data_IF_846356717746
#
_entry.id   IF_846356717746
#
_cell.length_a   1.000
_cell.length_b   1.000
_cell.length_c   1.000
_cell.angle_alpha   90.00
_cell.angle_beta   90.00
_cell.angle_gamma   90.00
#
_symmetry.space_group_name_H-M   'P 1'
#
loop_
_entity.id
_entity.type
_entity.pdbx_description
1 polymer ?
#
# COMPACT_ATOMS: atom_id res chain seq x y z
N UNK A 1 11.66 -5.43 -14.13
CA UNK A 1 12.84 -4.56 -13.40
C UNK A 1 12.09 -3.68 -12.61
N UNK A 2 11.38 -2.85 -12.77
CA UNK A 2 10.76 -1.60 -11.77
C UNK A 2 9.41 -1.97 -10.92
N UNK A 3 8.78 -3.13 -11.57
CA UNK A 3 7.87 -3.78 -10.25
C UNK A 3 7.78 -4.71 -9.60
N UNK A 4 8.95 -5.51 -9.23
CA UNK A 4 8.86 -7.09 -8.79
C UNK A 4 9.74 -6.26 -7.07
N UNK A 5 10.95 -5.61 -7.19
CA UNK A 5 11.32 -5.54 -5.53
C UNK A 5 11.91 -3.70 -5.27
N UNK A 6 11.69 -3.41 -4.29
CA UNK A 6 12.38 -2.42 -3.84
C UNK A 6 13.73 -3.11 -3.36
N UNK A 7 14.65 -2.06 -3.94
CA UNK A 7 16.32 -2.00 -3.24
C UNK A 7 16.33 -2.42 -2.35
N UNK A 8 15.41 -1.91 -1.04
CA UNK A 8 15.58 -1.69 0.29
C UNK A 8 14.14 -2.75 0.63
N UNK A 9 14.48 -2.81 2.50
CA UNK A 9 13.71 -3.27 3.22
C UNK A 9 13.25 -2.38 4.10
N UNK A 10 11.88 -2.16 3.99
CA UNK A 10 11.35 -1.18 4.93
C UNK A 10 11.14 -1.98 6.09
N UNK A 11 11.09 -1.01 7.69
CA UNK A 11 10.76 -2.03 8.83
C UNK A 11 9.67 -1.69 9.02
N UNK A 12 9.08 -3.24 9.24
CA UNK A 12 8.07 -3.34 9.77
C UNK A 12 7.37 -2.16 11.02
N UNK A 13 6.19 -1.99 10.86
CA UNK A 13 5.41 -0.95 11.79
C UNK A 13 4.30 -2.16 12.94
N UNK A 14 4.99 -2.49 13.92
CA UNK A 14 4.92 -3.30 15.14
C UNK A 14 2.93 -2.51 16.12
N UNK A 15 3.21 -1.92 16.05
CA UNK A 15 2.45 -0.73 17.02
C UNK A 15 1.42 0.66 16.35
N UNK A 16 0.51 0.12 15.18
CA UNK A 16 0.16 1.45 14.71
C UNK A 16 -1.03 2.27 15.31
N UNK A 17 -0.97 3.43 15.97
CA UNK A 17 -1.58 4.23 16.45
C UNK A 17 -3.33 4.14 15.93
N UNK A 18 -3.23 4.01 14.68
CA UNK A 18 -4.80 4.06 13.56
C UNK A 18 -4.97 2.81 12.83
N UNK A 19 -5.74 2.95 11.77
CA UNK A 19 -6.40 1.72 10.99
C UNK A 19 -5.11 1.84 10.35
N UNK A 20 -4.79 -0.04 10.17
CA UNK A 20 -3.27 -0.09 9.76
C UNK A 20 -3.48 -1.57 8.45
N UNK A 21 -2.61 -1.64 7.73
CA UNK A 21 -2.47 -3.26 6.84
C UNK A 21 -2.62 -4.77 7.97
N UNK A 22 -2.67 -5.52 7.27
CA UNK A 22 -2.49 -6.98 7.98
C UNK A 22 -1.09 -7.28 7.22
N UNK A 23 -0.78 -8.07 8.80
CA UNK A 23 0.71 -8.32 8.35
C UNK A 23 1.25 -8.83 7.33
N UNK A 24 2.38 -8.55 6.31
CA UNK A 24 2.24 -9.26 5.04
C UNK A 24 3.55 -10.13 5.27
N UNK A 25 4.03 -11.23 4.83
CA UNK A 25 4.69 -11.54 5.22
C UNK A 25 6.74 -11.10 4.22
N UNK A 26 7.58 -11.82 4.90
CA UNK A 26 8.91 -11.08 5.13
C UNK A 26 9.11 -10.25 3.34
N UNK A 27 8.66 -10.97 2.51
CA UNK A 27 8.71 -10.97 1.14
C UNK A 27 7.98 -9.45 0.56
N UNK A 28 6.74 -8.97 1.14
CA UNK A 28 5.76 -8.22 1.43
C UNK A 28 6.01 -6.55 1.83
N UNK A 29 6.98 -6.80 2.69
CA UNK A 29 7.95 -5.41 3.24
C UNK A 29 8.73 -4.76 1.85
N UNK A 30 9.41 -5.82 1.10
CA UNK A 30 9.93 -4.68 -0.09
C UNK A 30 9.32 -4.81 -1.33
N UNK A 31 7.80 -4.39 -1.33
CA UNK A 31 6.87 -4.41 -2.19
C UNK A 31 6.48 -3.14 -2.31
N UNK A 32 5.87 -3.01 -3.67
CA UNK A 32 5.57 -1.43 -3.49
C UNK A 32 4.57 -0.94 -2.23
N UNK A 33 3.84 -2.28 -2.97
CA UNK A 33 2.14 -2.31 -1.81
C UNK A 33 2.97 -1.77 -0.01
N UNK A 34 3.23 -2.36 0.29
CA UNK A 34 3.83 -1.73 1.98
C UNK A 34 4.19 -0.25 1.40
N UNK A 35 4.79 0.26 0.83
CA UNK A 35 5.51 1.69 0.67
C UNK A 35 4.68 2.28 0.80
N UNK A 36 3.75 2.17 -0.17
CA UNK A 36 2.00 3.02 -0.66
C UNK A 36 1.36 3.11 1.16
N UNK A 37 1.51 1.70 1.58
CA UNK A 37 0.86 1.50 2.78
C UNK A 37 1.20 2.81 3.59
N UNK A 38 2.66 2.48 3.83
CA UNK A 38 3.67 3.65 5.04
C UNK A 38 3.29 5.19 4.66
N UNK A 39 3.15 5.43 3.14
CA UNK A 39 3.02 6.68 2.96
C UNK A 39 1.24 7.11 3.35
N UNK A 40 0.56 6.19 3.18
CA UNK A 40 -0.95 6.52 3.38
C UNK A 40 -0.87 7.23 4.99
N UNK A 41 -0.43 6.22 5.72
CA UNK A 41 -0.58 6.18 7.36
C UNK A 41 -0.07 7.34 7.28
N UNK A 42 1.60 7.65 6.90
CA UNK A 42 1.84 9.29 7.59
C UNK A 42 0.69 9.92 6.81
N UNK A 43 0.07 10.10 6.23
CA UNK A 43 -0.87 11.32 5.32
C UNK A 43 -1.84 11.46 6.15
N UNK A 44 -2.72 10.24 7.13
CA UNK A 44 -3.30 9.98 7.86
C UNK A 44 -2.87 11.35 9.02
N UNK A 45 -2.32 11.16 9.36
CA UNK A 45 -1.24 12.52 10.48
C UNK A 45 -1.38 13.62 9.93
N UNK A 46 -1.13 13.73 8.71
CA UNK A 46 -0.64 15.43 8.42
C UNK A 46 -1.57 16.15 7.49
N UNK A 47 -2.55 15.48 6.97
CA UNK A 47 -3.38 15.40 6.25
C UNK A 47 -4.74 14.46 6.73
N UNK A 48 -5.33 14.69 7.52
CA UNK A 48 -6.52 14.06 7.56
C UNK A 48 -7.91 14.54 6.23
N UNK A 49 -8.32 13.44 5.83
CA UNK A 49 -8.65 13.61 4.31
C UNK A 49 -8.47 13.98 3.56
N UNK A 50 -7.43 13.22 3.12
CA UNK A 50 -6.64 13.32 1.62
C UNK A 50 -7.02 12.65 0.85
N UNK A 51 -7.47 13.07 -0.85
CA UNK A 51 -7.73 12.65 -1.69
C UNK A 51 -7.16 11.51 -2.72
N UNK A 52 -5.84 11.18 -1.75
CA UNK A 52 -4.56 10.62 -2.67
C UNK A 52 -5.13 8.34 -2.92
N UNK A 53 -6.11 8.19 -1.16
CA UNK A 53 -6.62 6.95 -1.57
C UNK A 53 -7.58 7.02 -2.70
N UNK A 54 -8.33 7.93 -3.16
CA UNK A 54 -9.33 8.05 -4.48
C UNK A 54 -8.49 7.84 -5.50
N UNK A 55 -7.20 8.76 -5.73
CA UNK A 55 -6.34 8.99 -6.50
C UNK A 55 -5.69 7.65 -7.36
N UNK A 56 -5.12 7.07 -6.10
CA UNK A 56 -4.70 5.92 -6.01
C UNK A 56 -5.77 4.54 -6.47
N UNK A 57 -6.61 4.35 -6.44
CA UNK A 57 -7.85 3.81 -6.84
C UNK A 57 -8.28 3.78 -8.03
N UNK A 58 -7.65 4.82 -8.35
CA UNK A 58 -8.28 5.62 -9.46
C UNK A 58 -7.32 5.44 -11.06
N UNK A 59 -6.29 5.64 -10.52
CA UNK A 59 -4.91 5.43 -11.27
C UNK A 59 -4.42 3.51 -11.38
N UNK A 60 -4.86 3.21 -10.69
CA UNK A 60 -5.05 1.32 -10.53
C UNK A 60 -5.99 0.76 -11.91
N UNK A 61 -7.24 1.08 -11.39
CA UNK A 61 -8.45 0.84 -12.43
C UNK A 61 -8.04 1.62 -13.40
N UNK A 62 -7.90 2.70 -13.81
CA UNK A 62 -7.52 2.77 -15.46
C UNK A 62 -6.34 2.46 -16.13
N UNK A 63 -5.47 1.83 -15.34
CA UNK A 63 -4.25 0.80 -15.82
C UNK A 63 -4.24 -0.51 -15.64
N UNK A 64 -5.19 -1.46 -15.77
CA UNK A 64 -5.17 -2.73 -15.13
C UNK A 64 -3.99 -3.68 -16.35
N UNK A 65 -3.77 -3.30 -17.71
CA UNK A 65 -2.69 -3.72 -18.97
C UNK A 65 -1.30 -3.97 -18.15
N UNK A 66 -0.82 -2.73 -17.92
CA UNK A 66 -0.07 -2.32 -17.29
C UNK A 66 0.90 -2.59 -16.09
N UNK A 67 -0.37 -2.78 -15.21
CA UNK A 67 0.26 -2.96 -13.39
C UNK A 67 -0.31 -4.51 -12.94
N UNK A 68 0.43 -5.23 -12.54
CA UNK A 68 0.36 -6.56 -11.97
C UNK A 68 0.46 -6.67 -10.62
N UNK A 69 -0.59 -6.48 -10.21
CA UNK A 69 -1.25 -5.68 -8.62
C UNK A 69 -0.48 -6.80 -7.91
N UNK A 70 -0.32 -8.44 -8.28
CA UNK A 70 0.96 -9.06 -7.33
C UNK A 70 2.34 -9.01 -7.07
N UNK A 71 2.54 -8.50 -8.32
CA UNK A 71 4.08 -8.50 -8.87
C UNK A 71 4.73 -7.11 -7.62
N UNK A 72 3.51 -5.88 -7.24
CA UNK A 72 3.66 -5.13 -6.52
C UNK A 72 3.46 -5.25 -4.82
N UNK A 73 2.96 -6.85 -4.83
CA UNK A 73 2.60 -7.39 -3.19
C UNK A 73 1.14 -6.67 -2.89
N UNK A 74 0.50 -6.60 -3.71
CA UNK A 74 -0.78 -6.25 -3.24
C UNK A 74 -1.48 -8.10 -2.98
N UNK A 75 -1.99 -7.79 -2.10
CA UNK A 75 -3.11 -8.86 -1.59
C UNK A 75 -4.60 -8.66 -2.74
N UNK A 76 -5.46 -9.62 -2.83
CA UNK A 76 -6.36 -10.25 -3.64
C UNK A 76 -7.52 -8.73 -2.94
N UNK A 77 -7.46 -9.30 -1.77
CA UNK A 77 -8.47 -8.12 -1.20
C UNK A 77 -7.74 -6.92 -0.21
N UNK A 78 -6.93 -6.18 -0.73
CA UNK A 78 -6.47 -4.99 -1.04
C UNK A 78 -7.72 -3.72 -0.47
N UNK A 79 -8.30 -3.75 -1.24
CA UNK A 79 -9.55 -2.89 -1.13
C UNK A 79 -9.64 -2.80 0.41
N UNK A 80 -10.13 -4.08 0.57
CA UNK A 80 -10.82 -4.30 2.36
C UNK A 80 -9.98 -3.98 3.03
N UNK A 81 -8.95 -3.69 3.22
CA UNK A 81 -8.06 -3.44 4.29
C UNK A 81 -8.39 -1.76 5.02
N UNK A 82 -8.29 -2.13 6.51
CA UNK A 82 -8.82 -0.96 6.75
C UNK A 82 -7.48 0.41 6.89
N UNK A 83 -6.60 0.95 6.03
CA UNK A 83 -6.03 1.79 5.50
C UNK A 83 -6.88 2.18 4.42
N UNK A 84 -7.53 1.44 3.35
CA UNK A 84 -7.88 1.42 2.60
C UNK A 84 -9.51 2.09 2.53
N UNK A 85 -10.29 1.74 3.63
CA UNK A 85 -11.61 1.70 3.89
C UNK A 85 -11.48 3.73 4.51
N UNK A 86 -12.53 3.64 4.38
CA UNK A 86 -12.41 5.25 5.27
C UNK A 86 -13.49 5.10 6.12
#
# INVERSE_FOLDING_TARGET
IWNDKLPFQMAWLSNPKAKWINKPNNRGMQRIYYFLSCSLYILQFVSPGHSIKNKLKNLIDHKPNSISLESMGFPSDWKNEDIWND
#
